data_IF_115898399753
#
_entry.id   IF_115898399753
#
_cell.length_a   1.000
_cell.length_b   1.000
_cell.length_c   1.000
_cell.angle_alpha   90.00
_cell.angle_beta   90.00
_cell.angle_gamma   90.00
#
_symmetry.space_group_name_H-M   'P 1'
#
loop_
_entity.id
_entity.type
_entity.pdbx_description
1 polymer ?
#
# COMPACT_ATOMS: atom_id res chain seq x y z
N UNK A 1 -11.60 -28.78 -28.06
CA UNK A 1 -10.30 -29.01 -28.66
C UNK A 1 -10.25 -27.02 -28.18
N UNK A 2 -10.16 -26.87 -26.88
CA UNK A 2 -10.22 -25.49 -26.57
C UNK A 2 -8.38 -25.21 -26.80
N UNK A 3 -8.47 -24.37 -27.28
CA UNK A 3 -7.01 -23.43 -27.55
C UNK A 3 -7.39 -22.85 -26.27
N UNK A 4 -6.44 -23.21 -25.32
CA UNK A 4 -5.01 -22.48 -24.55
C UNK A 4 -4.39 -21.31 -25.70
N UNK A 5 -4.73 -20.46 -25.81
CA UNK A 5 -3.70 -19.67 -26.56
C UNK A 5 -3.17 -18.96 -25.18
N UNK A 6 -2.00 -19.86 -24.65
CA UNK A 6 -0.46 -19.04 -23.75
C UNK A 6 0.08 -18.13 -24.92
N UNK A 7 -0.58 -17.31 -24.69
CA UNK A 7 0.65 -16.51 -25.76
C UNK A 7 1.93 -16.64 -25.21
N UNK A 8 2.60 -16.93 -26.05
CA UNK A 8 4.29 -17.45 -25.80
C UNK A 8 5.36 -16.53 -25.68
N UNK A 9 5.77 -16.35 -23.81
CA UNK A 9 6.15 -15.37 -23.46
C UNK A 9 7.53 -14.84 -24.09
N UNK A 10 8.01 -13.69 -24.69
CA UNK A 10 8.74 -13.06 -25.89
C UNK A 10 10.51 -13.49 -25.19
N UNK A 11 10.91 -13.90 -25.68
CA UNK A 11 12.62 -14.27 -25.46
C UNK A 11 13.08 -13.21 -24.49
N UNK A 12 13.02 -11.95 -24.62
CA UNK A 12 13.51 -10.81 -24.21
C UNK A 12 12.99 -10.56 -22.66
N UNK A 13 11.94 -10.95 -22.53
CA UNK A 13 10.87 -11.12 -21.20
C UNK A 13 11.83 -11.94 -20.26
N UNK A 14 11.57 -12.97 -21.28
CA UNK A 14 12.53 -14.60 -20.56
C UNK A 14 13.60 -14.38 -19.48
N UNK A 15 14.70 -12.82 -20.33
CA UNK A 15 15.76 -12.87 -20.14
C UNK A 15 15.57 -12.21 -19.07
N UNK A 16 14.82 -11.06 -19.31
CA UNK A 16 14.82 -10.29 -18.09
C UNK A 16 14.74 -10.87 -16.82
N UNK A 17 13.50 -11.88 -16.32
CA UNK A 17 13.69 -12.77 -15.33
C UNK A 17 14.23 -13.35 -15.00
N UNK A 18 15.48 -14.22 -15.85
CA UNK A 18 16.65 -15.08 -15.71
C UNK A 18 17.97 -14.25 -15.21
N UNK A 19 18.27 -12.86 -15.75
CA UNK A 19 19.14 -12.21 -15.52
C UNK A 19 19.26 -11.57 -13.78
N UNK A 20 18.15 -11.12 -13.23
CA UNK A 20 17.92 -10.82 -12.13
C UNK A 20 18.57 -11.94 -10.93
N UNK A 21 19.04 -11.72 -9.92
CA UNK A 21 19.91 -12.64 -8.62
C UNK A 21 19.03 -13.34 -8.18
N UNK A 22 17.58 -12.66 -8.42
CA UNK A 22 16.59 -13.56 -7.66
C UNK A 22 16.09 -14.84 -8.22
N UNK A 23 15.86 -15.90 -8.51
CA UNK A 23 15.35 -16.73 -9.41
C UNK A 23 14.02 -16.79 -9.45
N UNK A 24 13.38 -16.57 -10.49
CA UNK A 24 11.68 -16.60 -10.94
C UNK A 24 11.31 -18.04 -10.78
N UNK A 25 10.00 -18.35 -10.17
CA UNK A 25 9.72 -19.81 -9.81
C UNK A 25 8.37 -19.42 -9.74
N UNK A 26 7.26 -20.64 -9.55
CA UNK A 26 5.93 -20.70 -9.51
C UNK A 26 5.63 -19.95 -8.40
N UNK A 27 4.51 -19.96 -7.89
CA UNK A 27 3.93 -19.06 -6.96
C UNK A 27 3.76 -20.11 -5.52
N UNK A 28 3.31 -21.40 -5.81
CA UNK A 28 3.26 -22.31 -5.09
C UNK A 28 4.77 -23.09 -4.99
N UNK A 29 5.80 -23.21 -5.13
CA UNK A 29 6.84 -23.46 -4.98
C UNK A 29 7.79 -22.75 -5.12
N UNK A 30 7.91 -21.57 -4.50
CA UNK A 30 9.14 -20.25 -4.54
C UNK A 30 9.84 -20.01 -3.49
N UNK A 31 10.78 -20.93 -3.17
CA UNK A 31 12.01 -20.96 -2.18
C UNK A 31 13.13 -19.69 -2.50
N UNK A 32 13.03 -18.71 -2.09
CA UNK A 32 14.45 -18.07 -2.18
C UNK A 32 13.90 -17.32 -3.46
N UNK A 33 12.90 -17.02 -4.01
CA UNK A 33 13.26 -16.92 -5.46
C UNK A 33 11.85 -15.75 -5.50
N UNK A 34 11.44 -15.45 -6.34
CA UNK A 34 9.79 -14.58 -6.41
C UNK A 34 9.34 -15.06 -7.54
N UNK A 35 8.16 -14.40 -7.55
CA UNK A 35 6.84 -14.99 -8.41
C UNK A 35 5.93 -14.51 -8.66
N UNK A 36 4.83 -14.10 -9.65
CA UNK A 36 3.75 -13.22 -9.59
C UNK A 36 2.41 -14.68 -8.89
N UNK A 37 1.95 -14.06 -7.77
CA UNK A 37 1.04 -14.90 -7.28
C UNK A 37 -0.62 -14.32 -8.11
N UNK A 38 -1.46 -15.60 -7.60
CA UNK A 38 -2.71 -14.95 -8.90
C UNK A 38 -3.36 -14.38 -7.87
N UNK A 39 -3.97 -13.15 -9.00
CA UNK A 39 -4.81 -12.15 -8.85
C UNK A 39 -5.72 -11.98 -7.41
N UNK A 40 -6.18 -13.31 -7.72
CA UNK A 40 -8.02 -13.38 -6.88
C UNK A 40 -7.49 -13.82 -5.36
N UNK A 41 -6.26 -13.66 -4.91
CA UNK A 41 -6.05 -13.94 -3.36
C UNK A 41 -6.15 -12.01 -3.06
N UNK A 42 -6.13 -11.12 -3.27
CA UNK A 42 -6.29 -9.80 -3.22
C UNK A 42 -7.73 -9.46 -3.75
N UNK A 43 -8.55 -8.73 -2.03
CA UNK A 43 -9.72 -8.34 -2.44
C UNK A 43 -9.58 -6.54 -2.95
N UNK A 44 -10.14 -6.32 -4.12
CA UNK A 44 -10.66 -5.33 -4.51
C UNK A 44 -12.03 -4.74 -4.39
N UNK A 45 -11.85 -3.36 -4.62
CA UNK A 45 -13.68 -2.78 -4.14
C UNK A 45 -14.25 -3.05 -5.82
N UNK A 46 -15.42 -3.85 -5.19
CA UNK A 46 -16.10 -4.48 -6.63
C UNK A 46 -16.99 -3.29 -7.43
N UNK A 47 -17.76 -3.76 -8.75
CA UNK A 47 -18.24 -2.67 -9.53
C UNK A 47 -19.27 -1.83 -8.74
N UNK A 48 -20.04 -1.77 -7.60
CA UNK A 48 -21.11 -1.44 -7.22
C UNK A 48 -20.40 -1.15 -5.55
N UNK A 49 -18.98 -0.55 -5.54
CA UNK A 49 -18.42 -0.71 -4.18
C UNK A 49 -18.79 0.76 -3.28
N UNK A 50 -19.23 2.23 -4.08
CA UNK A 50 -19.51 3.03 -3.21
C UNK A 50 -20.71 2.99 -3.05
N UNK A 51 -21.73 1.99 -3.13
CA UNK A 51 -22.98 1.75 -2.73
C UNK A 51 -22.90 0.63 -1.32
N UNK A 52 -22.55 -0.54 -2.15
CA UNK A 52 -22.72 -1.87 -1.47
C UNK A 52 -21.43 -2.12 -0.22
N UNK A 53 -20.47 -1.62 -0.41
CA UNK A 53 -19.12 -1.51 -0.12
C UNK A 53 -18.19 -3.39 0.19
N UNK A 54 -18.77 -3.93 -0.78
CA UNK A 54 -18.34 -5.14 -1.01
C UNK A 54 -16.98 -5.31 -2.10
N UNK A 55 -15.98 -5.99 -1.60
CA UNK A 55 -15.22 -5.85 -2.20
C UNK A 55 -15.06 -7.80 -2.80
N UNK A 56 -14.47 -7.73 -3.77
CA UNK A 56 -14.50 -9.35 -4.95
C UNK A 56 -12.68 -9.45 -4.79
N UNK A 57 -12.56 -10.42 -5.16
CA UNK A 57 -11.56 -11.14 -5.28
C UNK A 57 -10.77 -10.60 -6.93
N UNK A 58 -9.50 -10.18 -7.04
CA UNK A 58 -8.64 -9.22 -8.00
C UNK A 58 -9.06 -10.33 -9.46
N UNK A 59 -9.30 -10.18 -10.13
CA UNK A 59 -8.61 -10.58 -11.59
C UNK A 59 -7.30 -10.62 -12.07
N UNK A 60 -7.06 -10.43 -13.20
CA UNK A 60 -6.19 -10.41 -14.10
C UNK A 60 -4.95 -9.36 -13.98
N UNK A 61 -4.07 -8.94 -14.10
CA UNK A 61 -3.15 -8.04 -13.70
C UNK A 61 -3.16 -6.88 -15.27
N UNK A 62 -3.12 -5.87 -14.95
CA UNK A 62 -2.95 -4.52 -15.97
C UNK A 62 -1.77 -5.03 -16.68
N UNK A 63 -0.50 -5.31 -16.04
CA UNK A 63 0.40 -4.96 -16.26
C UNK A 63 1.28 -6.41 -16.43
N UNK A 64 2.08 -7.02 -17.30
CA UNK A 64 2.91 -8.56 -17.00
C UNK A 64 4.08 -8.39 -16.27
N UNK A 65 4.13 -9.23 -15.05
CA UNK A 65 5.45 -9.52 -14.80
C UNK A 65 6.49 -9.74 -15.31
N UNK A 66 7.88 -8.51 -15.26
CA UNK A 66 8.31 -8.33 -15.99
C UNK A 66 10.08 -8.87 -15.43
N UNK A 67 10.24 -8.44 -13.91
CA UNK A 67 11.32 -9.23 -13.19
C UNK A 67 11.08 -8.34 -12.07
N UNK A 68 12.35 -9.11 -11.28
CA UNK A 68 12.54 -8.20 -9.84
C UNK A 68 13.92 -8.54 -9.17
N UNK A 69 14.31 -7.49 -8.49
CA UNK A 69 15.51 -7.22 -8.34
C UNK A 69 15.87 -7.09 -6.96
N UNK A 70 17.07 -7.71 -6.56
CA UNK A 70 17.08 -7.71 -4.79
C UNK A 70 18.77 -7.32 -4.84
N UNK A 71 18.82 -5.70 -4.76
CA UNK A 71 19.71 -5.08 -4.87
C UNK A 71 20.31 -3.71 -3.19
N UNK A 72 21.69 -3.88 -3.03
CA UNK A 72 21.89 -2.57 -2.09
C UNK A 72 23.33 -1.95 -2.32
N UNK A 73 23.50 -0.89 -1.26
CA UNK A 73 24.05 0.36 -1.90
C UNK A 73 24.54 1.13 -0.68
N UNK A 74 25.40 1.57 -0.74
CA UNK A 74 26.17 2.67 0.41
C UNK A 74 24.74 3.82 0.33
N UNK A 75 24.10 4.01 -0.76
CA UNK A 75 23.18 5.47 -0.28
C UNK A 75 21.58 5.14 -1.01
N UNK A 76 20.48 5.33 -0.69
CA UNK A 76 19.50 5.27 -1.42
C UNK A 76 19.65 5.09 -2.79
N UNK A 77 19.08 3.92 -3.33
CA UNK A 77 19.04 3.52 -5.28
C UNK A 77 17.70 3.78 -5.62
N UNK A 78 17.73 5.03 -7.04
CA UNK A 78 16.29 5.00 -7.20
C UNK A 78 17.07 5.85 -8.61
N UNK A 79 15.83 6.03 -9.49
CA UNK A 79 15.90 6.05 -11.13
C UNK A 79 17.03 5.14 -11.88
N UNK A 80 16.59 4.27 -11.21
CA UNK A 80 16.84 2.80 -12.04
C UNK A 80 16.83 2.76 -13.39
N UNK A 81 15.49 3.49 -13.66
CA UNK A 81 15.27 3.10 -15.35
C UNK A 81 15.75 4.38 -16.12
N UNK A 82 16.35 4.97 -15.57
CA UNK A 82 17.21 6.28 -16.24
C UNK A 82 19.01 5.51 -16.75
N UNK A 83 19.00 5.22 -15.58
CA UNK A 83 20.30 4.18 -15.74
C UNK A 83 20.88 3.50 -16.86
N UNK A 84 21.10 3.84 -18.11
CA UNK A 84 21.00 2.89 -19.22
C UNK A 84 22.11 1.74 -19.52
N UNK A 85 23.28 1.40 -17.91
CA UNK A 85 23.90 0.67 -17.97
C UNK A 85 23.19 -0.29 -17.18
N UNK A 86 22.12 -0.41 -16.51
CA UNK A 86 21.14 -1.24 -15.68
C UNK A 86 20.74 -1.80 -16.52
N UNK A 87 20.79 -3.34 -16.13
CA UNK A 87 19.81 -4.92 -16.75
C UNK A 87 18.98 -4.96 -17.53
N UNK A 88 18.11 -4.27 -17.21
CA UNK A 88 16.40 -4.25 -17.03
C UNK A 88 16.54 -3.71 -18.81
N UNK A 89 17.16 -1.86 -18.38
CA UNK A 89 17.22 -0.95 -19.36
C UNK A 89 17.95 -1.19 -19.96
N UNK A 90 19.13 -2.21 -20.08
CA UNK A 90 20.33 -2.71 -21.43
C UNK A 90 19.54 -4.07 -21.95
N UNK A 91 18.70 -4.57 -21.38
CA UNK A 91 18.03 -5.73 -22.63
C UNK A 91 16.98 -4.70 -23.41
N UNK A 92 15.89 -3.79 -22.99
CA UNK A 92 15.05 -3.15 -23.47
C UNK A 92 15.69 -2.12 -24.65
N UNK A 93 16.86 -1.38 -24.39
CA UNK A 93 17.95 -0.79 -25.58
C UNK A 93 18.33 -1.60 -26.82
N UNK A 94 18.54 -2.79 -26.12
CA UNK A 94 18.89 -3.91 -27.03
C UNK A 94 17.88 -4.17 -28.15
N UNK A 95 16.85 -4.69 -27.44
CA UNK A 95 15.69 -5.69 -27.90
C UNK A 95 15.22 -4.78 -29.45
N UNK A 96 14.71 -3.40 -28.94
CA UNK A 96 13.87 -2.48 -29.28
C UNK A 96 15.25 -1.25 -29.87
N UNK A 97 16.36 -1.55 -30.21
CA UNK A 97 17.24 -0.90 -30.64
C UNK A 97 16.15 -0.47 -32.64
N UNK A 98 15.72 0.94 -32.67
CA UNK A 98 14.89 1.47 -33.58
C UNK A 98 14.16 1.13 -33.74
N UNK A 99 12.72 0.77 -32.49
CA UNK A 99 11.57 0.15 -32.72
C UNK A 99 10.86 0.79 -31.38
N UNK A 100 9.79 0.94 -31.27
CA UNK A 100 9.02 1.32 -30.24
C UNK A 100 9.20 0.67 -29.14
N UNK A 101 9.57 0.75 -27.96
CA UNK A 101 9.64 0.45 -26.49
C UNK A 101 8.19 -0.04 -25.64
N UNK A 102 8.03 -1.22 -24.95
CA UNK A 102 6.45 -1.31 -24.09
C UNK A 102 7.11 -0.24 -23.13
N UNK A 103 5.85 -0.26 -22.35
CA UNK A 103 5.74 0.75 -21.31
C UNK A 103 6.45 0.09 -20.08
N UNK A 104 7.53 -0.07 -19.49
CA UNK A 104 7.87 -0.11 -18.26
C UNK A 104 7.38 0.09 -16.82
N UNK A 105 6.72 -0.14 -15.66
CA UNK A 105 6.43 0.29 -14.63
C UNK A 105 7.22 -0.78 -13.52
N UNK A 106 8.53 0.25 -13.14
CA UNK A 106 8.82 -0.27 -11.63
C UNK A 106 8.43 0.29 -9.88
N UNK A 107 8.44 -0.32 -9.17
CA UNK A 107 7.93 -0.07 -7.70
C UNK A 107 9.56 -0.35 -7.09
N UNK A 108 10.21 0.40 -6.69
CA UNK A 108 11.47 0.34 -5.89
C UNK A 108 11.06 0.76 -4.23
N UNK A 109 11.11 -0.46 -3.58
CA UNK A 109 11.03 -0.33 -2.23
C UNK A 109 12.15 -0.15 -1.64
N UNK A 110 12.50 1.31 -1.08
CA UNK A 110 13.81 1.43 -0.57
C UNK A 110 13.68 0.67 0.87
N UNK A 111 14.54 0.37 1.36
CA UNK A 111 14.92 0.09 2.67
C UNK A 111 16.34 0.71 2.95
N UNK A 112 16.38 1.88 3.81
CA UNK A 112 17.15 2.53 4.52
C UNK A 112 17.95 1.65 5.44
N UNK A 113 19.17 1.67 5.72
CA UNK A 113 19.73 0.73 6.51
C UNK A 113 21.09 1.35 7.12
N UNK A 114 21.69 0.67 7.70
CA UNK A 114 23.67 0.63 7.13
C UNK A 114 24.25 0.07 5.85
N UNK A 115 23.83 -0.54 5.31
CA UNK A 115 23.87 -1.08 3.53
C UNK A 115 22.14 -0.67 3.23
N UNK A 116 21.77 0.22 2.22
CA UNK A 116 20.70 0.74 1.54
C UNK A 116 19.94 -0.37 0.78
N UNK A 117 19.03 -1.18 0.99
CA UNK A 117 18.38 -2.01 0.33
C UNK A 117 17.29 -2.05 -0.43
N UNK A 118 17.13 -2.22 -1.72
CA UNK A 118 16.19 -2.28 -2.48
C UNK A 118 15.55 -3.22 -3.38
N UNK A 119 14.24 -3.30 -3.18
CA UNK A 119 13.45 -4.49 -3.51
C UNK A 119 12.81 -3.65 -5.04
N UNK A 120 12.63 -4.15 -5.70
CA UNK A 120 12.44 -3.19 -7.46
C UNK A 120 11.50 -4.75 -7.94
N UNK A 121 10.44 -4.28 -8.18
CA UNK A 121 8.87 -5.56 -9.01
C UNK A 121 8.71 -4.44 -10.40
N UNK A 122 9.59 -4.96 -11.68
CA UNK A 122 9.18 -4.34 -12.76
C UNK A 122 7.94 -5.16 -13.22
N UNK A 123 7.11 -4.23 -14.18
CA UNK A 123 6.23 -4.91 -14.85
C UNK A 123 6.08 -4.15 -16.33
N UNK A 124 5.30 -4.66 -17.46
CA UNK A 124 5.13 -4.43 -18.50
C UNK A 124 4.15 -3.99 -19.27
N UNK A 125 3.54 -3.39 -19.56
CA UNK A 125 2.54 -3.09 -20.88
C UNK A 125 2.89 -3.80 -22.39
N UNK A 126 2.19 -4.99 -22.07
CA UNK A 126 2.17 -5.38 -23.50
C UNK A 126 1.40 -4.67 -24.94
N UNK A 127 0.98 -3.69 -24.39
CA UNK A 127 -0.15 -3.34 -24.98
C UNK A 127 0.08 -1.13 -24.71
N UNK A 128 -0.33 -0.48 -25.63
CA UNK A 128 0.24 0.64 -25.40
C UNK A 128 -0.96 1.21 -24.35
N UNK A 129 -0.65 1.87 -23.61
CA UNK A 129 -2.07 2.42 -22.62
C UNK A 129 -3.03 3.32 -23.07
N UNK A 130 -4.53 2.93 -22.69
CA UNK A 130 -5.37 3.57 -23.15
C UNK A 130 -5.48 5.02 -22.75
N UNK A 131 -5.69 5.68 -23.56
CA UNK A 131 -5.76 6.94 -23.69
C UNK A 131 -7.16 7.48 -22.95
N UNK A 132 -7.00 8.10 -21.59
CA UNK A 132 -8.28 8.78 -20.33
C UNK A 132 -8.10 7.16 -19.20
N UNK A 133 -7.70 5.82 -19.58
CA UNK A 133 -7.94 5.53 -18.49
C UNK A 133 -7.19 5.97 -17.43
N UNK A 134 -7.69 5.38 -16.37
CA UNK A 134 -6.80 5.50 -14.83
C UNK A 134 -5.12 5.05 -14.61
N UNK A 135 -4.72 4.26 -15.33
CA UNK A 135 -3.48 4.12 -15.26
C UNK A 135 -2.56 5.15 -16.47
N UNK A 136 -3.61 5.76 -17.74
CA UNK A 136 -3.15 7.18 -18.54
C UNK A 136 -3.05 8.59 -17.83
N UNK A 137 -4.21 8.15 -16.98
CA UNK A 137 -4.22 9.68 -16.49
C UNK A 137 -3.18 9.51 -15.25
N UNK A 138 -2.96 8.76 -14.37
CA UNK A 138 -1.82 8.24 -13.25
C UNK A 138 -0.76 9.04 -13.76
N UNK A 139 -0.21 8.36 -15.14
CA UNK A 139 1.09 8.45 -15.68
C UNK A 139 1.49 9.99 -16.37
N UNK A 140 0.04 10.41 -16.46
CA UNK A 140 -0.32 12.22 -17.05
C UNK A 140 -0.35 13.15 -15.99
N UNK A 141 -0.81 12.61 -14.65
CA UNK A 141 -1.22 13.64 -13.11
C UNK A 141 0.22 14.00 -12.57
N UNK A 142 -0.43 14.82 -12.02
CA UNK A 142 0.46 15.47 -10.57
C UNK A 142 1.29 13.96 -9.44
N UNK A 143 2.12 14.67 -9.27
CA UNK A 143 2.15 14.00 -7.85
C UNK A 143 1.20 13.98 -6.31
N UNK A 144 0.50 15.25 -6.42
CA UNK A 144 -1.40 14.87 -5.99
C UNK A 144 -2.26 13.51 -6.33
N UNK A 145 -1.65 13.82 -7.18
CA UNK A 145 -3.26 12.70 -7.58
C UNK A 145 -2.40 11.06 -7.47
N UNK A 146 -1.35 11.16 -7.88
CA UNK A 146 -0.75 9.79 -7.34
C UNK A 146 -0.50 9.44 -6.29
N UNK A 147 -0.11 10.24 -5.43
CA UNK A 147 -0.02 10.17 -3.82
C UNK A 147 -1.30 9.86 -3.36
N UNK A 148 -2.15 11.00 -3.76
CA UNK A 148 -3.37 10.26 -3.16
C UNK A 148 -4.45 8.93 -3.47
N UNK A 149 -4.08 8.27 -4.43
CA UNK A 149 -4.25 6.99 -5.09
C UNK A 149 -3.42 6.08 -5.27
N UNK A 150 -2.18 6.07 -5.15
CA UNK A 150 -1.32 5.05 -5.51
C UNK A 150 -1.39 3.87 -3.80
N UNK A 151 -1.64 2.44 -3.90
CA UNK A 151 -2.41 1.97 -3.18
C UNK A 151 -1.66 0.20 -3.14
N UNK A 152 -0.92 -0.16 -2.07
CA UNK A 152 -0.26 -1.36 -1.79
C UNK A 152 -1.33 -2.07 -0.97
N UNK A 153 -1.38 -3.43 -1.54
CA UNK A 153 -1.61 -4.50 -0.56
C UNK A 153 -0.67 -5.34 -0.67
N UNK A 154 -0.35 -5.85 0.77
CA UNK A 154 0.43 -6.23 1.70
C UNK A 154 0.09 -8.11 2.43
N UNK A 155 0.30 -8.97 1.46
CA UNK A 155 0.30 -10.67 2.70
C UNK A 155 1.19 -11.28 2.97
N UNK A 156 1.60 -11.54 4.51
CA UNK A 156 2.12 -12.32 5.03
C UNK A 156 1.79 -13.83 4.55
N UNK A 157 2.17 -14.40 3.69
CA UNK A 157 2.06 -15.48 3.37
C UNK A 157 2.74 -17.08 4.64
N UNK A 158 3.91 -16.67 4.65
CA UNK A 158 5.20 -17.36 5.69
C UNK A 158 5.18 -16.39 6.59
N UNK A 159 5.69 -16.59 7.42
CA UNK A 159 6.79 -15.88 8.86
C UNK A 159 5.94 -15.79 10.25
N UNK A 160 7.02 -15.61 10.87
CA UNK A 160 6.58 -15.57 12.30
C UNK A 160 5.57 -14.45 12.39
N UNK A 161 4.57 -15.23 13.73
CA UNK A 161 3.02 -14.32 14.36
C UNK A 161 3.71 -13.08 14.68
N UNK A 162 4.43 -12.41 14.89
CA UNK A 162 4.83 -11.51 15.74
C UNK A 162 4.94 -10.12 14.21
N UNK A 163 5.47 -10.49 13.42
CA UNK A 163 5.76 -9.90 11.83
C UNK A 163 4.28 -9.79 11.32
N UNK A 164 3.46 -10.60 11.23
CA UNK A 164 2.02 -10.66 10.85
C UNK A 164 1.18 -10.09 11.78
N UNK A 165 1.30 -9.74 13.24
CA UNK A 165 0.90 -8.86 13.95
C UNK A 165 0.88 -7.36 13.19
N UNK A 166 2.65 -7.07 13.48
CA UNK A 166 3.11 -5.30 12.93
C UNK A 166 2.60 -5.09 11.50
N UNK A 167 2.46 -5.99 10.61
CA UNK A 167 1.61 -5.46 8.89
C UNK A 167 0.83 -5.25 9.63
N UNK A 168 -0.40 -6.35 10.63
CA UNK A 168 -2.22 -5.78 10.44
C UNK A 168 -2.19 -6.79 10.10
N UNK A 169 -3.75 -7.05 10.05
CA UNK A 169 -4.96 -8.00 9.80
C UNK A 169 -5.44 -7.38 7.82
N UNK A 170 -5.33 -6.27 7.75
CA UNK A 170 -5.41 -5.51 6.57
C UNK A 170 -4.37 -4.50 6.42
N UNK A 171 -3.44 -5.19 5.81
CA UNK A 171 -1.85 -4.40 5.33
C UNK A 171 -2.14 -4.19 3.94
N UNK A 172 -3.43 -3.01 4.02
CA UNK A 172 -3.80 -2.14 2.92
C UNK A 172 -3.48 -0.56 3.49
N UNK A 173 -2.44 0.34 2.10
CA UNK A 173 -2.06 1.35 2.18
C UNK A 173 -2.28 2.05 0.93
N UNK A 174 -2.64 3.27 0.90
CA UNK A 174 -2.37 4.20 0.37
C UNK A 174 -1.28 4.54 0.38
N UNK A 175 0.11 3.89 -0.12
CA UNK A 175 1.43 4.05 0.33
C UNK A 175 1.74 5.87 -0.33
N UNK A 176 1.38 6.23 -1.31
CA UNK A 176 1.47 7.39 -1.39
C UNK A 176 1.44 8.90 -0.73
N UNK A 177 0.23 8.36 0.13
CA UNK A 177 0.10 9.09 1.38
C UNK A 177 0.89 9.04 2.71
N UNK A 178 1.44 7.62 2.80
CA UNK A 178 2.13 7.23 3.91
C UNK A 178 3.30 6.91 4.21
N UNK A 179 4.15 7.49 2.77
CA UNK A 179 5.64 7.41 2.43
C UNK A 179 5.50 8.29 1.87
N UNK A 180 7.10 9.05 1.25
CA UNK A 180 7.35 9.72 0.43
C UNK A 180 7.71 9.01 -0.88
N UNK A 181 6.99 9.15 -1.76
CA UNK A 181 7.11 8.66 -3.08
C UNK A 181 7.87 9.58 -4.32
N UNK A 182 8.52 9.15 -5.12
CA UNK A 182 9.60 9.66 -5.98
C UNK A 182 8.88 9.12 -7.53
N UNK A 183 8.41 9.93 -8.58
CA UNK A 183 8.14 9.42 -9.82
C UNK A 183 8.90 9.53 -10.76
N UNK A 184 9.54 8.73 -11.54
CA UNK A 184 10.68 8.86 -12.21
C UNK A 184 10.07 8.43 -13.62
N UNK A 185 9.54 9.46 -14.41
CA UNK A 185 9.04 9.38 -16.24
C UNK A 185 9.42 9.63 -16.53
N UNK A 186 9.77 8.14 -18.09
CA UNK A 186 10.41 8.42 -19.03
C UNK A 186 9.50 8.50 -20.26
N UNK A 187 9.81 8.51 -21.45
CA UNK A 187 9.21 8.42 -22.60
C UNK A 187 8.28 6.70 -22.63
N UNK A 188 8.89 6.01 -22.20
CA UNK A 188 8.32 4.17 -22.03
C UNK A 188 8.78 3.59 -20.78
N UNK A 189 8.46 4.55 -19.47
CA UNK A 189 8.79 4.08 -18.34
C UNK A 189 8.08 4.85 -17.20
N UNK A 190 7.67 4.26 -16.39
CA UNK A 190 7.18 4.67 -14.81
C UNK A 190 8.18 3.89 -13.63
N UNK A 191 9.22 4.72 -13.04
CA UNK A 191 9.35 4.25 -11.85
C UNK A 191 8.82 4.90 -10.89
N UNK A 192 8.46 4.49 -9.40
CA UNK A 192 7.85 4.74 -8.58
C UNK A 192 9.03 4.54 -7.06
N UNK A 193 9.77 5.46 -6.77
CA UNK A 193 10.60 5.15 -5.67
C UNK A 193 10.27 5.61 -4.34
N UNK A 194 10.13 4.35 -3.80
CA UNK A 194 9.43 4.60 -2.11
C UNK A 194 10.12 4.00 -1.22
N UNK A 195 9.70 5.23 -0.56
CA UNK A 195 11.35 5.62 0.24
C UNK A 195 10.05 5.31 1.81
N UNK A 196 10.42 3.84 2.26
CA UNK A 196 10.02 3.12 3.61
C UNK A 196 10.74 3.62 4.49
N UNK A 197 11.76 4.38 5.03
CA UNK A 197 12.82 5.25 5.79
C UNK A 197 11.82 6.83 6.12
N UNK A 198 11.10 7.06 5.50
CA UNK A 198 10.00 8.62 5.55
C UNK A 198 9.36 8.24 6.68
N UNK A 199 8.96 7.22 6.99
CA UNK A 199 7.83 7.07 7.95
C UNK A 199 8.69 5.94 9.11
N UNK A 200 8.43 6.93 10.40
CA UNK A 200 8.72 6.40 11.58
C UNK A 200 7.74 4.77 11.82
N UNK A 201 6.79 4.89 11.69
CA UNK A 201 6.19 3.54 11.59
C UNK A 201 6.34 2.61 11.03
N UNK A 202 6.63 2.74 9.27
CA UNK A 202 6.61 1.61 8.09
C UNK A 202 8.01 1.13 8.37
N UNK A 203 9.14 2.45 8.37
CA UNK A 203 10.19 1.86 9.36
C UNK A 203 10.50 1.00 10.12
N UNK A 204 9.89 1.10 11.54
CA UNK A 204 9.81 0.04 12.34
C UNK A 204 9.36 -1.40 11.93
N UNK A 205 8.49 -1.04 10.99
CA UNK A 205 7.49 -2.29 10.87
C UNK A 205 8.32 -3.42 9.68
N UNK A 206 9.05 -2.61 8.58
CA UNK A 206 9.90 -3.26 7.99
C UNK A 206 11.40 -3.53 8.41
N UNK A 207 11.90 -2.85 9.08
CA UNK A 207 13.32 -3.49 10.13
C UNK A 207 12.70 -4.71 10.74
N UNK A 208 11.56 -4.63 11.12
CA UNK A 208 11.42 -6.27 11.87
C UNK A 208 11.44 -7.11 10.80
N UNK A 209 10.64 -6.62 9.83
CA UNK A 209 10.52 -7.96 9.03
C UNK A 209 11.57 -8.19 8.43
N UNK A 210 12.24 -7.45 7.74
CA UNK A 210 13.45 -7.78 7.54
C UNK A 210 14.67 -8.20 8.39
N UNK A 211 14.54 -8.26 9.72
CA UNK A 211 15.28 -9.25 10.80
C UNK A 211 14.38 -10.70 10.53
N UNK A 212 13.38 -11.16 9.74
CA UNK A 212 13.00 -12.39 9.52
C UNK A 212 12.92 -12.73 7.87
N UNK A 213 13.67 -11.64 7.31
CA UNK A 213 13.55 -12.02 5.93
C UNK A 213 13.79 -13.35 4.85
N UNK A 214 14.66 -13.93 5.87
CA UNK A 214 15.15 -15.11 5.03
C UNK A 214 14.44 -16.47 5.31
N UNK A 215 13.37 -15.98 6.34
CA UNK A 215 11.99 -17.17 6.63
C UNK A 215 10.88 -16.68 6.35
N UNK A 216 10.45 -15.33 5.40
CA UNK A 216 9.62 -14.58 5.15
C UNK A 216 9.27 -15.05 4.03
N UNK A 217 7.90 -15.26 3.73
CA UNK A 217 6.96 -15.39 2.03
C UNK A 217 6.26 -13.97 2.19
N UNK A 218 6.46 -12.95 1.66
CA UNK A 218 5.40 -12.08 1.29
C UNK A 218 5.07 -12.06 -0.10
N UNK A 219 3.42 -11.69 0.17
CA UNK A 219 2.56 -11.06 -1.54
C UNK A 219 2.93 -9.28 -1.62
N UNK A 220 3.16 -9.17 -2.15
CA UNK A 220 2.55 -6.96 -2.30
C UNK A 220 1.99 -6.97 -3.82
N UNK A 221 0.58 -6.45 -3.87
CA UNK A 221 0.26 -6.12 -4.78
C UNK A 221 0.32 -4.47 -5.29
N UNK A 222 0.19 -3.91 -6.06
CA UNK A 222 0.15 -2.35 -6.56
C UNK A 222 -1.40 -2.49 -7.32
N UNK A 223 -1.80 -1.25 -6.79
CA UNK A 223 -3.20 -0.51 -7.55
C UNK A 223 -3.49 1.28 -7.47
N UNK A 224 -4.13 1.59 -8.52
CA UNK A 224 -4.53 2.33 -8.51
C UNK A 224 -5.88 2.54 -7.53
N UNK A 225 -5.99 3.04 -6.65
CA UNK A 225 -7.51 3.20 -5.97
C UNK A 225 -8.37 4.12 -6.67
N UNK A 226 -9.76 3.27 -6.83
CA UNK A 226 -10.51 3.94 -7.71
C UNK A 226 -11.33 5.23 -6.85
N UNK A 227 -11.79 6.18 -7.19
CA UNK A 227 -12.22 6.82 -6.78
C UNK A 227 -14.16 7.61 -6.88
N UNK A 228 -14.22 6.97 -7.86
CA UNK A 228 -15.89 7.04 -8.43
C UNK A 228 -16.04 6.12 -9.47
N UNK A 229 -17.43 5.52 -9.53
CA UNK A 229 -18.08 4.82 -10.02
C UNK A 229 -17.18 3.92 -11.63
N UNK A 230 -17.09 5.54 -12.05
CA UNK A 230 -16.80 4.88 -13.82
C UNK A 230 -14.99 4.25 -13.40
N UNK A 231 -14.34 4.46 -12.49
CA UNK A 231 -13.43 4.08 -11.92
C UNK A 231 -13.71 2.09 -11.62
N UNK A 232 -14.48 1.71 -11.51
CA UNK A 232 -14.83 0.12 -10.76
C UNK A 232 -15.01 -0.45 -11.62
N UNK A 233 -14.69 -1.74 -11.28
CA UNK A 233 -14.48 -2.33 -10.32
C UNK A 233 -12.81 -2.10 -10.71
N UNK A 234 -12.04 -2.20 -9.16
CA UNK A 234 -10.84 -1.89 -8.82
C UNK A 234 -10.00 -3.00 -9.73
N UNK A 235 -8.65 -2.62 -10.23
CA UNK A 235 -7.80 -3.75 -11.09
C UNK A 235 -6.45 -3.18 -10.78
N UNK A 236 -5.72 -4.55 -10.45
CA UNK A 236 -4.92 -4.99 -9.87
C UNK A 236 -3.75 -4.07 -11.01
N UNK A 237 -2.76 -3.26 -10.33
CA UNK A 237 -1.48 -2.99 -11.76
C UNK A 237 -0.62 -4.27 -11.89
N UNK A 238 0.08 -4.63 -10.91
CA UNK A 238 0.17 -6.16 -10.85
C UNK A 238 0.34 -6.20 -9.32
N UNK A 239 1.13 -7.59 -9.30
CA UNK A 239 1.77 -8.35 -8.12
C UNK A 239 3.06 -8.81 -8.00
N UNK A 240 3.76 -9.49 -7.36
CA UNK A 240 5.16 -10.09 -7.01
C UNK A 240 5.08 -10.68 -5.43
N UNK A 241 5.24 -12.22 -5.68
CA UNK A 241 6.18 -12.83 -4.03
C UNK A 241 7.43 -12.45 -4.24
N UNK A 242 7.63 -12.33 -3.18
CA UNK A 242 9.23 -12.87 -2.59
C UNK A 242 9.56 -13.66 -1.45
N UNK A 243 9.76 -14.79 -1.25
CA UNK A 243 10.21 -15.59 -0.47
C UNK A 243 11.61 -15.92 0.09
N UNK A 244 12.50 -15.34 1.58
CA UNK A 244 13.07 -16.80 1.89
C UNK A 244 14.38 -15.18 1.37
N UNK A 245 14.29 -14.13 0.80
CA UNK A 245 15.02 -13.54 0.36
C UNK A 245 16.57 -13.71 1.28
N UNK A 246 17.70 -13.94 0.69
CA UNK A 246 18.92 -13.69 1.10
C UNK A 246 19.30 -11.95 1.44
N UNK A 247 19.78 -11.46 2.11
CA UNK A 247 20.70 -9.77 2.46
C UNK A 247 21.75 -10.48 1.32
N UNK A 248 22.95 -11.01 1.93
CA UNK A 248 23.92 -11.28 1.09
C UNK A 248 23.78 -11.56 0.19
N UNK A 249 22.85 -12.12 -0.72
CA UNK A 249 22.86 -12.48 -2.26
C UNK A 249 22.29 -11.40 -3.19
N UNK A 250 22.00 -9.60 -2.10
CA UNK A 250 21.47 -8.88 -2.88
C UNK A 250 22.80 -7.95 -3.49
N UNK A 251 22.71 -7.77 -4.83
CA UNK A 251 23.85 -7.41 -5.30
C UNK A 251 24.14 -5.72 -5.44
N UNK A 252 25.30 -5.72 -5.52
CA UNK A 252 26.05 -4.14 -4.98
C UNK A 252 25.40 -3.32 -6.60
N UNK A 253 25.13 -2.30 -5.85
CA UNK A 253 24.53 -1.51 -6.99
C UNK A 253 25.25 -0.05 -6.50
N UNK A 254 25.91 0.40 -7.90
CA UNK A 254 27.09 1.62 -7.56
C UNK A 254 26.34 2.56 -8.70
N UNK A 255 25.70 3.68 -8.24
CA UNK A 255 25.25 4.69 -9.44
C UNK A 255 26.30 5.37 -10.10
N UNK A 256 25.94 4.83 -11.51
CA UNK A 256 26.68 5.83 -12.90
C UNK A 256 27.08 7.28 -12.16
N UNK A 257 28.01 7.46 -12.33
CA UNK A 257 28.24 9.17 -11.97
C UNK A 257 28.21 9.79 -12.94
N UNK A 258 26.89 10.05 -13.48
CA UNK A 258 26.14 11.34 -14.20
C UNK A 258 26.20 12.57 -13.57
N UNK A 259 27.24 13.33 -13.83
CA UNK A 259 27.04 15.11 -13.51
C UNK A 259 26.60 15.54 -12.09
N UNK A 260 27.23 15.25 -11.00
CA UNK A 260 26.84 15.59 -9.49
C UNK A 260 27.66 17.18 -9.93
N UNK A 261 26.95 18.38 -10.32
CA UNK A 261 27.16 19.73 -9.44
C UNK A 261 26.77 20.01 -7.92
N UNK A 262 28.85 20.35 -7.39
CA UNK A 262 28.59 20.17 -6.17
C UNK A 262 27.68 21.24 -5.48
N UNK A 263 26.48 21.63 -4.63
CA UNK A 263 26.07 22.05 -3.94
C UNK A 263 26.39 21.40 -2.67
N UNK A 264 27.54 22.62 -1.63
CA UNK A 264 27.58 21.99 -0.31
C UNK A 264 26.50 22.45 0.50
N UNK A 265 26.74 21.37 0.95
CA UNK A 265 25.82 21.91 2.67
C UNK A 265 26.33 20.74 4.02
N UNK A 266 26.05 21.40 5.52
CA UNK A 266 27.29 21.13 6.04
C UNK A 266 26.50 20.00 6.97
N UNK A 267 27.75 18.79 7.73
CA UNK A 267 27.27 18.13 8.64
C UNK A 267 27.03 19.01 9.62
N UNK A 268 25.78 18.27 10.18
CA UNK A 268 25.31 18.82 11.97
C UNK A 268 25.23 17.52 11.98
N UNK A 269 26.04 16.86 13.11
CA UNK A 269 26.21 15.70 13.65
C UNK A 269 24.95 15.40 15.03
N UNK A 270 25.05 13.72 14.37
CA UNK A 270 24.03 13.45 15.55
C UNK A 270 24.49 13.81 17.16
N UNK A 271 23.14 14.29 17.98
CA UNK A 271 23.75 14.55 19.39
C UNK A 271 22.66 14.50 20.06
N UNK A 272 21.47 14.09 19.85
CA UNK A 272 19.89 14.33 20.32
C UNK A 272 19.42 12.88 20.91
N UNK A 273 19.77 11.67 20.87
CA UNK A 273 19.20 10.50 21.29
C UNK A 273 19.46 9.38 22.78
N UNK A 274 20.17 10.06 23.49
CA UNK A 274 20.41 10.07 24.99
C UNK A 274 18.98 9.96 25.62
N UNK A 275 18.01 10.68 25.54
CA UNK A 275 17.55 11.17 26.64
C UNK A 275 15.59 10.47 26.40
N UNK A 276 15.40 9.22 25.60
CA UNK A 276 13.92 8.91 25.62
C UNK A 276 13.76 7.13 25.71
N UNK A 277 15.20 6.94 26.43
CA UNK A 277 14.95 5.43 26.53
C UNK A 277 14.45 5.56 28.49
N UNK A 278 13.08 5.62 28.54
CA UNK A 278 12.17 5.10 29.75
C UNK A 278 10.80 5.62 29.65
N UNK A 279 10.18 5.20 28.93
CA UNK A 279 8.96 5.44 28.49
C UNK A 279 7.94 4.96 27.97
N UNK A 280 8.42 3.59 27.88
CA UNK A 280 7.14 2.56 27.07
C UNK A 280 6.79 1.40 27.78
N UNK A 281 6.11 1.43 29.14
CA UNK A 281 5.57 0.37 29.76
C UNK A 281 4.35 1.01 30.59
N UNK A 282 3.78 2.09 29.87
CA UNK A 282 2.56 2.60 30.47
C UNK A 282 1.34 2.57 29.66
N UNK A 283 1.72 2.63 28.69
CA UNK A 283 0.88 2.47 27.27
C UNK A 283 -0.67 1.71 26.96
N UNK A 284 -0.40 0.85 27.84
CA UNK A 284 -1.18 -0.74 27.59
C UNK A 284 -1.50 -1.04 29.18
N UNK A 285 -3.13 -0.32 29.49
CA UNK A 285 -3.60 -1.00 30.38
C UNK A 285 -4.80 -0.08 30.11
N UNK A 286 -5.79 -0.91 30.10
CA UNK A 286 -7.53 -0.26 29.85
C UNK A 286 -7.96 0.31 30.61
N UNK A 287 -8.85 0.96 30.23
CA UNK A 287 -9.62 2.24 30.87
C UNK A 287 -10.95 0.95 31.12
N UNK A 288 -11.29 0.81 32.32
CA UNK A 288 -12.75 0.53 32.79
C UNK A 288 -13.32 1.71 33.91
N UNK A 289 -14.47 2.80 33.52
CA UNK A 289 -15.14 3.28 34.15
C UNK A 289 -15.66 2.45 36.28
N UNK A 290 -15.67 2.89 37.12
CA UNK A 290 -16.36 2.55 38.29
C UNK A 290 -16.76 3.74 39.21
N UNK A 291 -17.66 3.86 40.02
CA UNK A 291 -17.62 5.56 40.64
C UNK A 291 -17.14 5.48 42.59
N UNK A 292 -17.16 6.08 42.87
CA UNK A 292 -16.14 6.68 43.79
C UNK A 292 -17.05 5.77 45.65
N UNK A 293 -17.33 6.66 46.50
CA UNK A 293 -16.68 8.05 46.87
C UNK A 293 -15.57 8.32 47.95
N UNK A 294 -15.71 9.16 48.70
CA UNK A 294 -14.93 10.09 49.89
C UNK A 294 -13.50 9.44 50.67
N UNK A 295 -12.88 10.36 51.02
CA UNK A 295 -13.30 11.27 51.76
C UNK A 295 -12.39 12.20 52.70
N UNK A 296 -12.06 13.55 53.01
CA UNK A 296 -10.72 14.03 54.20
C UNK A 296 -9.75 14.82 53.93
N UNK A 297 -9.03 15.73 54.02
CA UNK A 297 -8.27 16.75 54.75
C UNK A 297 -8.09 16.87 55.85
N UNK A 298 -7.63 17.47 56.91
CA UNK A 298 -6.16 18.59 56.14
C UNK A 298 -5.01 18.58 57.11
N UNK A 299 -4.39 19.72 57.48
CA UNK A 299 -3.32 20.78 58.16
C UNK A 299 -2.63 20.04 58.85
N UNK A 300 -0.96 20.96 59.01
CA UNK A 300 -1.01 22.12 59.47
C UNK A 300 0.42 22.52 59.22
N UNK A 301 0.74 24.12 58.83
CA UNK A 301 2.11 25.08 58.99
C UNK A 301 3.66 24.39 59.59
N UNK A 302 4.74 24.95 59.55
CA UNK A 302 5.02 26.35 58.91
C UNK A 302 6.32 26.08 59.18
N UNK A 303 7.37 27.18 58.80
CA UNK A 303 7.57 28.78 59.36
C UNK A 303 8.59 29.15 58.49
N UNK A 304 8.30 30.41 58.01
CA UNK A 304 9.70 31.81 57.67
C UNK A 304 10.29 32.43 59.39
N UNK A 305 11.26 32.76 59.29
CA UNK A 305 11.31 34.27 58.52
C UNK A 305 12.68 35.07 57.83
N UNK A 306 12.52 36.10 57.22
CA UNK A 306 12.57 37.32 56.83
C UNK A 306 14.17 38.14 55.99
N UNK A 307 13.90 39.47 55.45
CA UNK A 307 13.26 39.80 55.36
C UNK A 307 14.23 41.24 54.47
N UNK A 308 13.46 41.71 53.61
CA UNK A 308 14.13 43.15 52.69
C UNK A 308 13.37 43.16 51.42
N UNK A 309 12.31 43.89 50.91
CA UNK A 309 12.00 45.12 50.89
C UNK A 309 12.75 45.75 49.91
N UNK A 310 11.73 46.59 48.69
CA UNK A 310 11.06 47.41 48.42
C UNK A 310 10.73 47.83 47.06
N UNK A 311 9.28 48.06 46.50
CA UNK A 311 8.37 49.17 46.71
C UNK A 311 6.97 48.83 45.57
N UNK A 312 5.94 48.99 46.16
CA UNK A 312 4.75 48.67 45.49
C UNK A 312 4.55 49.95 44.59
N UNK A 313 3.64 49.48 43.87
CA UNK A 313 2.53 50.30 43.92
C UNK A 313 1.58 50.19 42.39
N UNK A 314 0.35 50.04 42.07
CA UNK A 314 -0.85 49.87 41.20
C UNK A 314 -1.67 50.47 41.44
N UNK A 315 -2.86 50.50 40.59
CA UNK A 315 -3.33 51.14 39.06
C UNK A 315 -3.89 52.27 38.98
N UNK A 316 -4.48 53.14 38.03
CA UNK A 316 -5.60 53.98 37.57
C UNK A 316 -6.15 53.89 36.04
N UNK A 317 -7.20 53.86 36.00
CA UNK A 317 -8.35 53.70 35.09
C UNK A 317 -8.36 54.92 34.30
N UNK A 318 -8.90 54.46 32.80
CA UNK A 318 -9.90 55.86 32.19
C UNK A 318 -10.47 54.98 31.16
N UNK A 319 -11.93 55.45 31.11
CA UNK A 319 -13.18 55.01 30.05
C UNK A 319 -13.34 56.01 29.09
N UNK A 320 -14.45 56.33 28.14
CA UNK A 320 -15.26 55.45 28.06
C UNK A 320 -16.46 55.85 26.99
N UNK A 321 -17.21 55.23 25.70
CA UNK A 321 -18.02 55.48 25.21
C UNK A 321 -18.08 54.71 24.02
N UNK A 322 -19.15 53.65 23.71
CA UNK A 322 -20.45 54.02 23.53
C UNK A 322 -20.62 54.14 21.74
N UNK A 323 -21.68 53.20 20.77
CA UNK A 323 -22.91 52.47 21.35
C UNK A 323 -23.46 51.24 20.43
N UNK A 324 -24.27 50.71 20.13
CA UNK A 324 -25.35 49.85 19.83
C UNK A 324 -24.85 49.00 18.34
N UNK A 325 -25.06 47.73 18.07
CA UNK A 325 -26.15 47.63 16.82
C UNK A 325 -27.03 47.20 16.18
N UNK A 326 -27.94 48.11 15.16
CA UNK A 326 -28.91 48.21 14.91
C UNK A 326 -29.52 46.98 13.68
N UNK A 327 -30.55 46.56 14.19
CA UNK A 327 -31.17 45.52 13.63
C UNK A 327 -32.32 46.01 11.90
N UNK A 328 -32.19 45.37 11.53
CA UNK A 328 -33.67 44.81 10.58
C UNK A 328 -33.51 44.65 9.19
N UNK A 329 -34.39 43.59 8.55
CA UNK A 329 -35.26 42.70 9.12
C UNK A 329 -35.87 41.53 8.12
N UNK A 330 -36.44 40.84 8.30
CA UNK A 330 -37.58 40.23 8.16
C UNK A 330 -37.94 39.87 6.58
N UNK A 331 -37.49 38.25 6.25
CA UNK A 331 -38.90 37.81 5.72
C UNK A 331 -39.23 36.36 5.59
N UNK A 332 -40.27 35.91 6.37
CA UNK A 332 -40.33 34.86 6.88
C UNK A 332 -41.85 34.08 6.10
N UNK A 333 -41.73 32.59 6.01
CA UNK A 333 -43.07 31.76 5.76
C UNK A 333 -42.53 30.67 4.58
N UNK A 334 -42.50 29.59 5.07
CA UNK A 334 -43.51 28.84 5.96
C UNK A 334 -43.26 26.99 5.72
N UNK A 335 -43.34 26.28 6.92
CA UNK A 335 -42.55 24.96 7.18
C UNK A 335 -43.63 23.99 6.36
N UNK A 336 -43.79 23.06 5.45
CA UNK A 336 -44.61 21.87 5.44
C UNK A 336 -44.37 21.06 6.48
N UNK A 337 -45.00 20.40 7.33
CA UNK A 337 -44.94 19.12 7.83
C UNK A 337 -46.34 18.33 7.09
N UNK A 338 -45.53 17.32 6.98
CA UNK A 338 -46.40 15.96 7.51
C UNK A 338 -46.10 14.66 6.95
N UNK A 339 -46.47 14.06 7.31
CA UNK A 339 -46.05 12.30 7.02
C UNK A 339 -45.20 11.39 7.35
N UNK A 340 -45.70 11.47 8.77
CA UNK A 340 -45.71 10.07 9.85
C UNK A 340 -46.24 8.54 8.72
N UNK A 341 -44.94 7.99 8.59
CA UNK A 341 -45.89 6.65 8.44
C UNK A 341 -44.83 5.54 9.14
N UNK A 342 -46.05 4.65 9.62
CA UNK A 342 -45.90 3.94 11.05
C UNK A 342 -44.78 2.58 10.66
N UNK A 343 -44.10 2.22 11.44
CA UNK A 343 -43.43 0.78 11.13
C UNK A 343 -44.38 -0.15 11.55
N UNK A 344 -44.63 -1.09 10.57
CA UNK A 344 -45.07 -2.64 10.45
C UNK A 344 -44.32 -3.50 10.23
N UNK A 345 -43.91 -4.56 11.58
CA UNK A 345 -42.85 -5.36 10.75
C UNK A 345 -43.32 -6.60 10.37
N UNK A 346 -43.19 -6.62 9.36
CA UNK A 346 -43.37 -7.41 8.04
C UNK A 346 -42.70 -8.98 8.77
N UNK A 347 -43.47 -10.04 9.02
CA UNK A 347 -42.81 -11.46 9.01
C UNK A 347 -42.62 -12.16 7.47
N UNK A 348 -41.93 -12.70 7.28
CA UNK A 348 -41.77 -13.99 6.17
C UNK A 348 -40.86 -14.37 7.08
N UNK A 349 -41.01 -15.72 7.32
CA UNK A 349 -42.02 -16.98 6.68
C UNK A 349 -41.31 -18.29 6.27
N UNK A 350 -41.03 -19.03 7.28
CA UNK A 350 -40.35 -20.49 7.14
C UNK A 350 -41.11 -21.37 5.76
N UNK A 351 -40.64 -21.33 4.96
CA UNK A 351 -40.37 -22.28 3.84
C UNK A 351 -40.52 -23.58 4.29
N UNK A 352 -41.54 -24.31 4.71
CA UNK A 352 -41.87 -26.09 5.00
C UNK A 352 -41.61 -26.30 3.93
N UNK A 353 -41.42 -27.76 3.26
CA UNK A 353 -41.35 -28.68 2.22
C UNK A 353 -42.48 -29.45 2.73
N UNK A 354 -42.76 -29.29 1.12
CA UNK A 354 -44.11 -30.84 0.81
C UNK A 354 -43.30 -31.24 -0.99
N UNK A 355 -43.02 -32.85 -0.29
CA UNK A 355 -41.96 -33.80 -1.02
C UNK A 355 -43.12 -33.97 -2.37
N UNK A 356 -43.02 -33.88 -3.84
CA UNK A 356 -44.12 -34.39 -4.70
C UNK A 356 -42.68 -35.86 -5.92
N UNK A 357 -43.55 -37.11 -6.17
CA UNK A 357 -42.35 -38.00 -6.40
C UNK A 357 -42.06 -38.17 -7.86
N UNK A 358 -40.90 -38.74 -7.92
CA UNK A 358 -40.18 -40.12 -9.00
C UNK A 358 -40.30 -39.95 -10.07
N UNK A 359 -39.22 -40.03 -11.24
CA UNK A 359 -39.33 -40.55 -12.29
C UNK A 359 -37.88 -40.89 -12.52
N UNK A 360 -37.35 -42.37 -11.98
CA UNK A 360 -36.26 -43.33 -12.40
C UNK A 360 -36.62 -43.13 -13.92
N UNK A 361 -35.48 -43.00 -14.67
CA UNK A 361 -34.84 -43.82 -16.11
C UNK A 361 -33.94 -44.32 -15.77
N UNK A 362 -34.29 -45.96 -15.83
CA UNK A 362 -32.78 -47.18 -15.91
C UNK A 362 -32.13 -46.77 -17.23
N UNK A 363 -30.64 -46.82 -16.95
CA UNK A 363 -29.86 -47.30 -18.14
C UNK A 363 -29.17 -48.49 -17.73
N UNK A 364 -29.68 -49.44 -18.53
CA UNK A 364 -28.82 -50.57 -19.13
C UNK A 364 -28.23 -50.77 -19.50
N UNK A 365 -26.82 -51.54 -18.92
CA UNK A 365 -25.14 -51.68 -19.76
C UNK A 365 -25.13 -53.15 -19.95
N UNK A 366 -25.28 -53.40 -21.59
CA UNK A 366 -24.69 -54.21 -21.84
C UNK A 366 -24.61 -54.67 -23.43
N UNK A 367 -23.64 -54.35 -24.21
CA UNK A 367 -22.97 -55.73 -25.21
C UNK A 367 -21.69 -55.52 -26.21
N UNK A 368 -20.93 -56.21 -26.08
CA UNK A 368 -19.97 -56.61 -26.77
C UNK A 368 -20.05 -56.80 -28.05
N UNK A 369 -19.40 -57.04 -28.92
CA UNK A 369 -18.52 -57.50 -30.40
C UNK A 369 -19.21 -56.50 -32.00
N UNK A 370 -18.17 -56.94 -32.39
CA UNK A 370 -16.63 -57.09 -33.13
C UNK A 370 -16.68 -56.92 -34.45
N UNK A 371 -15.36 -56.92 -34.91
CA UNK A 371 -14.82 -56.59 -36.28
C UNK A 371 -15.72 -56.82 -37.49
N UNK A 372 -14.94 -56.21 -38.41
CA UNK A 372 -15.05 -56.90 -40.07
C UNK A 372 -15.20 -55.72 -40.64
N UNK A 373 -14.74 -54.93 -41.55
CA UNK A 373 -13.70 -55.23 -42.74
C UNK A 373 -12.53 -54.37 -42.87
#
# INVERSE_FOLDING_TARGET
MDKHDGEEESEWMRRVKSEGAVPYLEPDNCPKGWASPPGKIFMVRGPEYFTTRVKIPAGDYLLKPLGFDWIKGSSKIGNILKDRSYRVRKILDKEFQGKDKPFVWAFNLQVPSKENYSAIAYFVATEPLREGSLMDQFVKGDDGFRDSRLKLIANIVKGPWLVKKAVGEQAICIIGRALNCKYCIGKNFLEVDIDIGSSVVASAIVHLAFGYVTTLTVDLAFLIESQTDSELPEKLLGAFRFSELQPDSAQSYEASSAESTPTSTPRLGMRLWKTLGQGFSQLLHQGVLESGPDSGSPHINGTDPSKNGTAENDPTKNGTAGNDPSKNGTAGNDPSKNGTAENDPSKNGTAENDPSKNGTAENDPSKKWNCGE
#
